data_IF_172174422400
#
_entry.id   IF_172174422400
#
_cell.length_a   1.000
_cell.length_b   1.000
_cell.length_c   1.000
_cell.angle_alpha   90.00
_cell.angle_beta   90.00
_cell.angle_gamma   90.00
#
_symmetry.space_group_name_H-M   'P 1'
#
loop_
_entity.id
_entity.type
_entity.pdbx_description
1 polymer ?
#
# COMPACT_ATOMS: atom_id res chain seq x y z
N UNK A 1 -4.75 9.45 -24.17
CA UNK A 1 -3.39 8.68 -23.66
C UNK A 1 -2.77 9.50 -22.67
N UNK A 2 -2.51 10.03 -22.54
CA UNK A 2 -2.21 11.59 -22.02
C UNK A 2 -2.40 11.47 -20.37
N UNK A 3 -3.45 11.44 -19.91
CA UNK A 3 -4.11 11.85 -18.72
C UNK A 3 -4.12 10.54 -17.75
N UNK A 4 -3.44 9.48 -18.61
CA UNK A 4 -3.22 8.28 -17.88
C UNK A 4 -1.78 8.57 -17.55
N UNK A 5 -1.22 8.98 -17.75
CA UNK A 5 0.59 8.95 -17.33
C UNK A 5 0.59 9.88 -16.06
N UNK A 6 -0.45 11.19 -16.02
CA UNK A 6 0.25 11.79 -14.65
C UNK A 6 -0.87 10.37 -13.56
N UNK A 7 -1.20 9.59 -13.81
CA UNK A 7 -1.93 8.89 -13.04
C UNK A 7 -0.54 7.80 -12.07
N UNK A 8 0.80 7.56 -12.86
CA UNK A 8 1.63 7.67 -12.02
C UNK A 8 2.42 8.57 -11.04
N UNK A 9 2.07 8.23 -10.12
CA UNK A 9 2.90 8.73 -8.74
C UNK A 9 4.39 9.32 -8.83
N UNK A 10 4.61 10.18 -9.37
CA UNK A 10 5.60 10.69 -9.68
C UNK A 10 6.80 10.94 -8.10
N UNK A 11 6.45 10.19 -6.94
CA UNK A 11 6.56 10.54 -5.64
C UNK A 11 8.33 10.34 -5.36
N UNK A 12 8.83 10.49 -4.83
CA UNK A 12 10.66 10.10 -4.60
C UNK A 12 10.26 8.69 -3.29
N UNK A 13 11.02 7.94 -3.49
CA UNK A 13 11.02 7.11 -2.26
C UNK A 13 11.68 7.65 -1.30
N UNK A 14 11.47 7.34 -0.09
CA UNK A 14 11.72 7.43 1.01
C UNK A 14 13.17 6.94 1.50
N UNK A 15 14.18 7.60 2.15
CA UNK A 15 15.47 7.15 1.70
C UNK A 15 15.61 5.89 2.54
N UNK A 16 16.44 4.92 2.03
CA UNK A 16 16.78 3.52 2.32
C UNK A 16 16.88 3.20 4.23
N UNK A 17 17.43 4.32 5.03
CA UNK A 17 17.33 4.13 6.40
C UNK A 17 15.85 3.60 6.57
N UNK A 18 14.59 4.62 6.55
CA UNK A 18 13.46 4.67 6.69
C UNK A 18 12.56 3.11 6.70
N UNK A 19 12.84 2.54 5.04
CA UNK A 19 12.37 1.49 4.64
C UNK A 19 12.76 -0.17 5.34
N UNK A 20 14.30 0.57 5.74
CA UNK A 20 15.31 -0.81 6.80
C UNK A 20 14.68 -0.73 8.19
N UNK A 21 13.93 0.41 8.48
CA UNK A 21 13.39 0.38 9.89
C UNK A 21 11.75 -0.14 9.49
N UNK A 22 11.09 0.06 8.99
CA UNK A 22 9.98 -0.90 8.05
C UNK A 22 10.24 -2.18 8.55
N UNK A 23 11.40 -2.78 7.32
CA UNK A 23 11.38 -3.86 7.26
C UNK A 23 11.84 -4.90 8.33
N UNK A 24 12.44 -4.11 9.19
CA UNK A 24 12.85 -4.36 10.80
C UNK A 24 11.50 -4.54 11.70
N UNK A 25 10.52 -3.99 11.66
CA UNK A 25 9.73 -3.80 12.52
C UNK A 25 8.60 -4.97 11.92
N UNK A 26 8.84 -5.01 10.65
CA UNK A 26 7.36 -6.22 9.86
C UNK A 26 7.79 -7.35 10.14
N UNK A 27 9.34 -7.63 9.43
CA UNK A 27 9.53 -9.14 9.71
C UNK A 27 10.77 -9.12 10.50
N UNK A 28 11.25 -8.47 11.58
CA UNK A 28 12.03 -8.89 12.32
C UNK A 28 13.19 -8.58 12.66
N UNK A 29 14.09 -8.55 11.20
CA UNK A 29 14.89 -8.68 10.74
C UNK A 29 15.89 -7.86 9.88
N UNK A 30 16.92 -7.42 9.54
CA UNK A 30 17.38 -6.64 9.09
C UNK A 30 16.92 -7.07 7.06
N UNK A 31 16.88 -6.40 6.27
CA UNK A 31 17.27 -7.28 4.69
C UNK A 31 18.38 -7.56 4.15
N UNK A 32 19.39 -7.53 4.89
CA UNK A 32 20.73 -8.36 5.20
C UNK A 32 20.69 -9.28 5.62
N UNK A 33 20.06 -9.95 6.63
CA UNK A 33 20.13 -11.06 7.37
C UNK A 33 18.81 -11.83 6.62
N UNK A 34 17.92 -11.62 5.93
CA UNK A 34 17.05 -12.02 5.62
C UNK A 34 17.16 -12.20 4.22
N UNK A 35 17.66 -11.39 3.42
CA UNK A 35 18.02 -11.83 1.82
C UNK A 35 19.09 -11.97 1.66
N UNK A 36 19.32 -12.83 0.04
CA UNK A 36 20.68 -12.81 0.06
C UNK A 36 21.51 -11.66 -0.72
N UNK A 37 20.53 -10.69 -1.50
CA UNK A 37 20.62 -9.44 -1.72
C UNK A 37 19.72 -8.06 -1.21
N UNK A 38 19.44 -7.11 -1.58
CA UNK A 38 19.11 -6.08 -1.18
C UNK A 38 19.43 -4.93 -2.41
N UNK A 39 18.80 -4.32 -3.34
CA UNK A 39 19.13 -3.46 -3.35
C UNK A 39 18.37 -1.83 -2.92
N UNK A 40 19.18 -1.25 -2.46
CA UNK A 40 18.91 -0.40 -1.41
C UNK A 40 18.18 1.50 -2.17
N UNK A 41 18.39 1.43 -3.35
CA UNK A 41 17.92 1.91 -4.33
C UNK A 41 16.62 1.38 -4.84
N UNK A 42 15.24 2.11 -4.32
CA UNK A 42 13.92 1.59 -4.96
C UNK A 42 13.83 2.26 -6.35
N UNK A 43 13.24 1.09 -6.95
CA UNK A 43 13.21 0.88 -8.73
C UNK A 43 11.86 1.48 -8.92
N UNK A 44 10.88 1.52 -8.04
CA UNK A 44 9.31 2.07 -8.56
C UNK A 44 8.98 2.31 -6.98
N UNK A 45 8.37 3.97 -6.67
CA UNK A 45 7.61 4.59 -5.42
C UNK A 45 6.64 4.85 -5.97
N UNK A 46 5.67 4.58 -5.31
CA UNK A 46 3.88 4.98 -4.71
C UNK A 46 3.68 5.60 -3.71
N UNK A 47 2.47 6.35 -3.73
CA UNK A 47 1.64 6.86 -2.79
C UNK A 47 1.75 6.60 -1.17
N UNK A 48 1.73 5.06 -0.89
CA UNK A 48 2.01 4.36 0.06
C UNK A 48 2.61 3.60 0.37
N UNK A 49 3.68 3.41 -1.04
CA UNK A 49 5.12 2.46 -0.85
C UNK A 49 5.69 2.85 -1.59
N UNK A 50 6.95 2.00 -1.61
CA UNK A 50 8.38 1.70 -2.48
C UNK A 50 8.66 0.25 -2.68
N UNK A 51 8.77 0.15 -4.07
CA UNK A 51 9.52 -1.01 -4.22
C UNK A 51 11.02 -1.58 -4.35
N UNK A 52 11.35 -2.26 -3.79
CA UNK A 52 13.26 -2.85 -4.15
C UNK A 52 13.31 -3.98 -4.67
N UNK A 53 14.42 -4.25 -5.07
CA UNK A 53 14.50 -5.38 -6.27
C UNK A 53 15.89 -6.27 -4.91
N UNK A 54 15.48 -7.42 -5.23
CA UNK A 54 15.74 -8.61 -3.95
C UNK A 54 16.14 -9.61 -4.32
N UNK A 55 17.11 -10.54 -3.58
CA UNK A 55 17.14 -11.71 -4.42
C UNK A 55 16.87 -13.09 -2.59
N UNK A 56 16.39 -14.24 -2.97
CA UNK A 56 16.40 -14.96 -2.54
C UNK A 56 17.53 -15.83 -1.61
N UNK A 57 17.78 -16.79 -0.75
CA UNK A 57 18.83 -17.60 -0.72
C UNK A 57 18.84 -19.07 -1.63
N UNK A 58 17.77 -18.68 -2.21
CA UNK A 58 17.60 -20.12 -3.54
C UNK A 58 17.88 -19.31 -5.01
N UNK A 59 18.25 -18.01 -4.82
CA UNK A 59 18.73 -17.53 -6.14
C UNK A 59 17.16 -16.44 -7.18
N UNK A 60 16.20 -16.74 -6.23
CA UNK A 60 14.82 -16.04 -6.78
C UNK A 60 15.07 -14.67 -6.45
N UNK A 61 14.70 -14.28 -7.75
CA UNK A 61 14.76 -12.56 -8.23
C UNK A 61 12.97 -12.52 -7.39
N UNK A 62 12.93 -11.17 -6.29
CA UNK A 62 11.89 -10.62 -5.79
C UNK A 62 12.02 -9.31 -5.93
N UNK A 63 10.56 -8.92 -5.84
CA UNK A 63 10.59 -6.86 -5.73
C UNK A 63 9.73 -7.51 -4.02
N UNK A 64 10.31 -6.11 -3.33
CA UNK A 64 10.02 -6.15 -2.22
C UNK A 64 9.19 -4.54 -1.86
N UNK A 65 7.85 -4.68 -1.81
CA UNK A 65 7.14 -3.88 -1.42
C UNK A 65 7.29 -3.37 0.03
N UNK A 66 7.64 -1.88 0.52
CA UNK A 66 7.68 -1.69 1.67
C UNK A 66 6.68 -0.49 2.30
N UNK A 67 6.40 -1.05 3.17
CA UNK A 67 5.22 0.58 3.24
C UNK A 67 5.80 1.50 3.41
N UNK A 68 5.56 3.34 3.26
CA UNK A 68 6.13 4.16 3.94
C UNK A 68 5.46 4.54 5.28
N UNK A 69 6.56 4.90 6.23
CA UNK A 69 6.11 5.13 7.64
C UNK A 69 5.50 5.89 7.48
N UNK A 70 4.57 5.86 8.46
CA UNK A 70 3.98 6.46 9.23
C UNK A 70 2.21 6.56 8.37
N UNK A 71 1.93 5.76 7.41
CA UNK A 71 1.13 6.08 6.42
C UNK A 71 -0.11 5.76 7.30
N UNK A 72 -0.05 4.98 7.60
CA UNK A 72 -1.21 4.42 8.88
C UNK A 72 -1.62 5.73 9.93
N UNK A 73 -0.83 6.55 10.09
CA UNK A 73 -1.30 7.49 10.86
C UNK A 73 -1.56 8.67 9.85
N UNK A 74 -1.32 9.05 8.80
CA UNK A 74 -1.32 9.97 8.29
C UNK A 74 -3.12 9.68 7.59
N UNK A 75 -2.97 8.66 7.31
CA UNK A 75 -4.60 8.07 6.68
C UNK A 75 -5.69 8.31 7.90
N UNK A 76 -5.22 8.21 9.12
CA UNK A 76 -6.30 8.31 9.49
C UNK A 76 -6.46 9.48 10.34
N UNK A 77 -5.45 10.75 10.15
CA UNK A 77 -5.59 12.25 10.30
C UNK A 77 -6.30 12.56 9.51
N UNK A 78 -6.46 11.96 8.08
CA UNK A 78 -6.73 12.99 7.10
C UNK A 78 -8.28 11.94 6.89
N UNK A 79 -8.82 11.17 7.76
CA UNK A 79 -10.22 10.66 7.44
C UNK A 79 -10.97 11.44 9.28
N UNK A 80 -9.57 11.45 9.86
CA UNK A 80 -10.37 12.38 11.26
C UNK A 80 -11.15 13.97 10.51
N UNK A 81 -9.86 15.05 9.94
CA UNK A 81 -10.78 16.02 9.39
C UNK A 81 -11.24 15.83 8.61
N UNK A 82 -11.54 15.13 7.53
CA UNK A 82 -12.44 14.96 6.94
C UNK A 82 -13.83 15.10 7.65
N UNK A 83 -13.65 13.71 8.68
CA UNK A 83 -15.03 13.86 9.74
C UNK A 83 -15.47 15.08 10.29
N UNK A 84 -14.93 15.63 10.83
CA UNK A 84 -14.99 17.28 11.52
C UNK A 84 -15.58 18.23 10.56
N UNK A 85 -15.06 18.32 9.02
CA UNK A 85 -15.82 18.88 7.84
C UNK A 85 -17.43 18.30 8.05
N UNK A 86 -17.42 17.02 7.89
CA UNK A 86 -18.89 16.42 7.47
C UNK A 86 -19.79 16.93 8.37
N UNK A 87 -19.31 16.71 9.60
CA UNK A 87 -19.99 17.23 10.73
C UNK A 87 -20.25 18.50 11.26
N UNK A 88 -19.35 19.40 10.79
CA UNK A 88 -19.56 20.86 11.34
C UNK A 88 -20.60 21.18 9.75
N UNK A 89 -20.20 20.89 8.81
CA UNK A 89 -21.86 20.49 7.40
C UNK A 89 -23.12 20.45 7.62
N UNK A 90 -22.85 19.19 8.43
CA UNK A 90 -24.28 19.21 9.19
C UNK A 90 -24.68 19.11 10.08
N UNK A 91 -24.02 19.93 10.94
CA UNK A 91 -24.66 21.44 11.85
C UNK A 91 -25.03 22.22 11.22
N UNK A 92 -24.48 22.61 9.70
CA UNK A 92 -25.26 23.89 9.42
C UNK A 92 -26.27 23.62 8.29
N UNK A 93 -26.35 22.27 7.61
CA UNK A 93 -27.34 22.03 6.65
C UNK A 93 -28.28 21.25 6.58
N UNK A 94 -29.24 21.09 7.00
CA UNK A 94 -30.46 19.77 6.78
C UNK A 94 -30.38 19.11 5.54
N UNK A 95 -30.14 19.81 4.39
CA UNK A 95 -29.96 18.86 3.09
C UNK A 95 -28.63 17.58 3.17
N UNK A 96 -27.36 18.68 3.51
CA UNK A 96 -26.44 17.82 3.81
C UNK A 96 -26.30 16.65 4.95
N UNK A 97 -27.26 17.09 6.12
CA UNK A 97 -27.61 15.78 7.01
C UNK A 97 -28.51 14.67 6.85
N UNK A 98 -28.92 15.38 5.92
CA UNK A 98 -29.96 14.16 5.13
C UNK A 98 -29.52 13.46 4.20
N UNK A 99 -28.54 13.91 3.77
CA UNK A 99 -27.75 12.82 2.95
C UNK A 99 -26.15 12.11 3.86
N UNK A 100 -26.57 12.08 5.07
CA UNK A 100 -25.79 10.58 5.66
C UNK A 100 -24.51 10.57 5.46
N UNK A 101 -23.36 11.34 4.87
CA UNK A 101 -22.11 11.25 4.59
C UNK A 101 -21.11 10.95 5.51
N UNK A 102 -21.59 11.11 7.30
CA UNK A 102 -20.75 10.32 8.03
C UNK A 102 -20.94 9.09 7.70
N UNK A 103 -21.50 8.01 7.88
CA UNK A 103 -21.53 6.49 7.58
C UNK A 103 -20.80 6.26 6.62
N UNK A 104 -21.36 6.67 5.56
CA UNK A 104 -20.38 7.04 3.59
C UNK A 104 -18.54 6.98 4.12
N UNK A 105 -18.36 8.26 4.79
CA UNK A 105 -16.90 8.35 5.44
C UNK A 105 -15.92 6.85 6.38
N UNK A 106 -16.99 6.62 7.33
CA UNK A 106 -16.35 5.16 7.88
C UNK A 106 -16.21 4.19 7.00
N UNK A 107 -17.14 3.99 6.42
CA UNK A 107 -17.29 2.94 5.50
C UNK A 107 -16.10 3.48 4.64
N UNK A 108 -15.53 3.66 3.98
CA UNK A 108 -14.75 4.49 2.61
C UNK A 108 -13.30 4.32 4.18
N UNK A 109 -13.31 5.32 4.83
CA UNK A 109 -11.90 4.82 5.69
C UNK A 109 -11.49 3.68 6.37
N UNK A 110 -12.76 2.75 6.74
CA UNK A 110 -12.53 1.62 6.95
C UNK A 110 -12.10 0.67 5.65
N UNK A 111 -12.07 1.22 4.48
CA UNK A 111 -11.90 0.55 3.20
C UNK A 111 -10.25 0.81 3.12
N UNK A 112 -10.11 2.14 2.61
CA UNK A 112 -8.78 2.39 3.14
C UNK A 112 -7.95 1.82 3.74
N UNK A 113 -8.34 1.66 5.21
CA UNK A 113 -7.47 0.94 6.08
C UNK A 113 -7.44 -0.62 5.83
N UNK A 114 -8.58 -1.09 5.53
CA UNK A 114 -8.10 -2.76 4.75
C UNK A 114 -6.95 -2.61 3.88
N UNK A 115 -7.14 -1.47 3.02
CA UNK A 115 -5.75 -1.79 1.87
C UNK A 115 -4.43 -1.55 2.03
N UNK A 116 -4.19 -0.90 3.14
CA UNK A 116 -2.84 -0.37 4.29
C UNK A 116 -2.35 -2.07 4.76
N UNK A 117 -2.96 -2.90 4.91
CA UNK A 117 -2.54 -3.81 5.68
C UNK A 117 -2.25 -5.20 3.59
N UNK A 118 -0.97 -5.40 3.81
CA UNK A 118 -0.56 -5.93 2.63
C UNK A 118 -0.85 -7.52 2.81
N UNK A 119 -1.37 -7.95 4.27
CA UNK A 119 -1.53 -9.31 4.12
C UNK A 119 -2.63 -9.84 3.23
N UNK A 120 -3.58 -8.55 3.35
CA UNK A 120 -4.69 -9.06 1.92
C UNK A 120 -4.68 -8.70 0.57
N UNK A 121 -3.37 -8.02 0.58
CA UNK A 121 -2.57 -7.82 -0.95
C UNK A 121 -2.24 -9.04 -1.34
N UNK A 122 -1.60 -9.77 -0.62
CA UNK A 122 -0.74 -11.12 -1.10
C UNK A 122 -1.77 -11.92 -1.33
N UNK A 123 -2.85 -11.62 -0.10
CA UNK A 123 -4.14 -13.05 -0.15
C UNK A 123 -5.26 -13.22 -1.62
N UNK A 124 -4.87 -11.35 -1.94
CA UNK A 124 -6.18 -11.21 -3.34
C UNK A 124 -5.14 -11.71 -4.66
N UNK A 125 -3.06 -11.43 -4.22
CA UNK A 125 -2.50 -11.40 -5.70
C UNK A 125 -2.56 -12.83 -5.72
N UNK A 126 -2.26 -14.08 -4.74
CA UNK A 126 -2.03 -15.48 -4.83
C UNK A 126 -3.71 -15.91 -5.54
N UNK A 127 -4.76 -15.44 -5.48
CA UNK A 127 -5.87 -16.18 -5.62
C UNK A 127 -5.85 -15.36 -7.37
N UNK A 128 -5.44 -14.06 -7.60
CA UNK A 128 -5.16 -13.52 -8.73
C UNK A 128 -4.85 -14.51 -9.87
N UNK A 129 -3.37 -14.85 -8.90
CA UNK A 129 -2.02 -15.64 -10.10
C UNK A 129 -2.77 -16.93 -10.00
N UNK A 130 -4.09 -17.72 -9.34
CA UNK A 130 -4.84 -19.06 -9.16
C UNK A 130 -5.09 -18.52 -10.59
N UNK A 131 -6.02 -17.33 -10.42
CA UNK A 131 -7.53 -17.56 -11.75
C UNK A 131 -6.63 -17.29 -13.23
N UNK A 132 -5.68 -16.20 -13.17
CA UNK A 132 -4.53 -16.57 -14.46
C UNK A 132 -3.63 -17.55 -14.92
N UNK A 133 -3.76 -18.65 -14.63
CA UNK A 133 -3.07 -19.64 -14.69
C UNK A 133 -4.09 -20.06 -15.83
N UNK A 134 -5.14 -20.00 -15.71
CA UNK A 134 -6.53 -20.33 -16.93
C UNK A 134 -5.77 -19.76 -18.08
N UNK A 135 -4.90 -18.92 -18.05
CA UNK A 135 -5.08 -17.42 -19.41
C UNK A 135 -3.24 -17.22 -19.66
N UNK A 136 -2.93 -18.49 -20.72
CA UNK A 136 -1.04 -18.36 -20.84
C UNK A 136 -1.18 -17.37 -21.46
N UNK A 137 -1.04 -16.19 -22.24
CA UNK A 137 -0.84 -15.20 -22.39
C UNK A 137 -0.85 -14.20 -20.97
N UNK A 138 -0.90 -14.11 -20.28
CA UNK A 138 -0.83 -13.34 -18.98
C UNK A 138 0.23 -14.49 -17.39
N UNK A 139 1.28 -13.70 -17.33
CA UNK A 139 1.97 -14.30 -16.21
C UNK A 139 1.87 -12.72 -14.92
N UNK A 140 0.98 -14.12 -13.77
CA UNK A 140 1.15 -13.06 -12.50
C UNK A 140 2.31 -13.51 -11.65
N UNK A 141 2.77 -12.36 -10.93
CA UNK A 141 4.14 -13.26 -9.78
C UNK A 141 3.64 -14.05 -8.69
N UNK A 142 4.14 -15.08 -8.62
CA UNK A 142 3.86 -15.83 -7.15
C UNK A 142 4.13 -14.46 -5.79
N UNK A 143 3.47 -14.38 -4.93
CA UNK A 143 3.59 -13.83 -3.63
C UNK A 143 4.30 -14.36 -2.54
N UNK A 144 4.57 -14.01 -1.58
CA UNK A 144 5.89 -14.49 -0.47
C UNK A 144 5.04 -14.17 0.15
N UNK A 145 4.65 -14.68 1.41
CA UNK A 145 3.90 -14.04 2.73
C UNK A 145 4.24 -14.78 3.16
N UNK A 146 4.78 -14.10 4.78
CA UNK A 146 5.25 -14.91 6.24
C UNK A 146 4.02 -15.22 6.76
#
# INVERSE_FOLDING_TARGET
>A
MADLEQLHSNVPPEPYAQAREVIVADLGDAPEALLASFEEDAFAAASTAQVHRATLADGTCVAVKVQRPDIDAMVRADFGVLRDVVDLASRASRTVRDLALAPLLDEFAGGVGRELDYRNEAYHAMRLADAMAAFPSTRCPRSIAN
#
